data_IF_666706553165
#
_entry.id   IF_666706553165
#
_cell.length_a   1.000
_cell.length_b   1.000
_cell.length_c   1.000
_cell.angle_alpha   90.00
_cell.angle_beta   90.00
_cell.angle_gamma   90.00
#
_symmetry.space_group_name_H-M   'P 1'
#
loop_
_entity.id
_entity.type
_entity.pdbx_description
1 polymer ?
#
# COMPACT_ATOMS: atom_id res chain seq x y z
N UNK A 1 -14.95 22.95 12.82
CA UNK A 1 -14.05 23.18 11.06
C UNK A 1 -15.02 23.16 10.26
N UNK A 2 -15.28 23.79 9.49
CA UNK A 2 -16.43 24.04 8.23
C UNK A 2 -15.69 22.97 7.03
N UNK A 3 -16.87 22.09 6.82
CA UNK A 3 -16.93 20.93 6.17
C UNK A 3 -16.81 21.96 4.95
N UNK A 4 -15.98 21.11 3.86
CA UNK A 4 -15.96 22.56 2.96
C UNK A 4 -17.58 22.33 2.11
N UNK A 5 -17.87 23.12 1.40
CA UNK A 5 -19.22 23.73 1.00
C UNK A 5 -19.33 23.21 -0.27
N UNK A 6 -18.39 23.16 -1.15
CA UNK A 6 -18.25 22.98 -2.46
C UNK A 6 -19.25 22.03 -3.27
N UNK A 7 -20.27 20.72 -2.41
CA UNK A 7 -20.61 19.51 -2.90
C UNK A 7 -20.00 18.71 -4.03
N UNK A 8 -18.53 18.81 -4.15
CA UNK A 8 -17.80 18.16 -5.03
C UNK A 8 -17.34 16.55 -4.77
N UNK A 9 -17.18 15.80 -5.84
CA UNK A 9 -16.61 14.58 -4.87
C UNK A 9 -15.29 14.14 -3.69
N UNK A 10 -14.57 15.06 -4.18
CA UNK A 10 -13.12 15.31 -3.37
C UNK A 10 -13.10 15.83 -2.05
N UNK A 11 -14.06 16.86 -1.87
CA UNK A 11 -14.60 17.41 -0.46
C UNK A 11 -14.80 16.15 0.23
N UNK A 12 -15.65 15.60 0.40
CA UNK A 12 -16.02 14.39 0.88
C UNK A 12 -14.80 13.56 1.44
N UNK A 13 -13.65 13.03 0.40
CA UNK A 13 -12.82 12.33 0.17
C UNK A 13 -11.47 13.05 1.28
N UNK A 14 -11.78 14.77 1.24
CA UNK A 14 -10.93 15.53 2.32
C UNK A 14 -11.36 15.33 3.74
N UNK A 15 -12.50 15.53 3.67
CA UNK A 15 -13.88 15.80 5.12
C UNK A 15 -13.21 13.92 5.54
N UNK A 16 -12.85 12.97 5.10
CA UNK A 16 -12.70 11.70 5.27
C UNK A 16 -10.99 11.27 6.29
N UNK A 17 -10.52 11.78 5.28
CA UNK A 17 -8.70 12.09 5.72
C UNK A 17 -8.83 12.99 7.12
N UNK A 18 -9.15 14.56 7.25
CA UNK A 18 -9.39 15.26 8.43
C UNK A 18 -9.76 14.42 9.57
N UNK A 19 -10.44 13.50 9.45
CA UNK A 19 -11.53 13.09 10.51
C UNK A 19 -10.64 11.44 10.49
N UNK A 20 -9.67 11.00 9.74
CA UNK A 20 -9.09 9.69 10.61
C UNK A 20 -8.87 10.17 12.19
N UNK A 21 -9.01 8.80 13.06
CA UNK A 21 -8.54 8.45 14.06
C UNK A 21 -7.20 8.55 14.70
N UNK A 22 -6.44 8.64 15.98
CA UNK A 22 -5.07 8.32 16.35
C UNK A 22 -5.33 6.88 16.40
N UNK A 23 -3.70 6.44 16.83
CA UNK A 23 -3.88 5.15 17.31
C UNK A 23 -4.38 5.18 18.72
N UNK A 24 -4.87 3.52 19.07
CA UNK A 24 -5.16 3.10 20.88
C UNK A 24 -4.03 3.48 22.05
N UNK A 25 -3.62 4.34 22.61
CA UNK A 25 -2.76 4.60 23.51
C UNK A 25 -3.28 3.46 24.57
N UNK A 26 -4.16 3.36 24.42
CA UNK A 26 -4.06 2.50 25.96
C UNK A 26 -3.65 0.99 25.74
N UNK A 27 -4.15 0.16 23.95
CA UNK A 27 -3.83 -0.80 23.89
C UNK A 27 -2.21 -0.56 23.16
N UNK A 28 -1.72 0.56 23.15
CA UNK A 28 -0.25 0.49 23.42
C UNK A 28 0.74 0.61 24.66
N UNK A 29 0.05 1.44 25.28
CA UNK A 29 0.81 1.09 26.87
C UNK A 29 0.52 -0.38 27.40
N UNK A 30 -0.54 -0.81 27.28
CA UNK A 30 -1.22 -2.49 27.98
C UNK A 30 0.05 -3.26 27.09
N UNK A 31 0.10 -2.90 25.86
CA UNK A 31 1.35 -4.23 25.12
C UNK A 31 3.00 -3.58 25.63
N UNK A 32 3.18 -2.58 25.59
CA UNK A 32 4.25 -2.29 26.51
C UNK A 32 5.01 -2.74 27.77
N UNK A 33 3.77 -2.33 28.52
CA UNK A 33 3.65 -2.98 30.14
C UNK A 33 3.95 -4.47 30.12
N UNK A 34 2.88 -5.10 28.99
CA UNK A 34 3.55 -6.72 28.96
C UNK A 34 4.93 -7.10 28.65
N UNK A 35 5.31 -6.68 27.50
CA UNK A 35 6.37 -6.46 26.74
C UNK A 35 7.64 -6.77 28.30
N UNK A 36 7.75 -5.90 28.70
CA UNK A 36 8.87 -5.56 30.00
C UNK A 36 8.49 -6.64 31.17
N UNK A 37 7.92 -7.49 30.79
CA UNK A 37 7.87 -8.64 31.86
C UNK A 37 7.72 -10.01 31.43
N UNK A 38 7.77 -9.90 29.88
CA UNK A 38 7.84 -11.30 28.64
C UNK A 38 9.62 -11.82 29.11
N UNK A 39 9.62 -13.29 29.19
CA UNK A 39 10.71 -13.79 29.44
C UNK A 39 12.16 -14.26 28.33
N UNK A 40 12.33 -12.76 28.39
CA UNK A 40 13.13 -12.35 27.16
C UNK A 40 13.85 -11.06 27.71
N UNK A 41 15.30 -11.10 27.42
CA UNK A 41 15.86 -9.28 27.90
C UNK A 41 15.17 -8.28 27.44
N UNK A 42 14.97 -7.40 27.67
CA UNK A 42 14.35 -6.04 27.37
C UNK A 42 14.62 -5.46 25.74
N UNK A 43 13.87 -5.73 25.16
CA UNK A 43 14.51 -4.85 23.83
C UNK A 43 15.40 -5.88 22.81
N UNK A 44 14.86 -7.13 23.20
CA UNK A 44 15.91 -8.41 22.65
C UNK A 44 15.28 -8.60 21.11
N UNK A 45 14.23 -8.67 21.29
CA UNK A 45 13.35 -9.03 19.70
C UNK A 45 13.03 -7.56 18.81
N UNK A 46 13.93 -6.67 18.89
CA UNK A 46 14.18 -5.55 18.23
C UNK A 46 12.49 -5.15 17.50
N UNK A 47 12.36 -4.97 15.91
CA UNK A 47 11.93 -4.31 15.70
C UNK A 47 10.58 -5.21 15.75
N UNK A 48 10.59 -6.57 16.09
CA UNK A 48 9.05 -7.26 16.09
C UNK A 48 8.40 -7.04 17.57
N UNK A 49 9.07 -6.41 18.70
CA UNK A 49 8.53 -5.36 19.32
C UNK A 49 7.90 -4.47 19.00
N UNK A 50 8.08 -3.66 17.98
CA UNK A 50 7.69 -2.62 17.24
C UNK A 50 6.03 -2.94 16.29
N UNK A 51 6.78 -3.91 15.44
CA UNK A 51 4.95 -4.43 14.96
C UNK A 51 4.23 -4.96 15.83
N UNK A 52 4.59 -5.73 17.08
CA UNK A 52 3.34 -6.19 18.16
C UNK A 52 2.26 -4.38 18.64
N UNK A 53 3.53 -3.89 18.96
CA UNK A 53 2.95 -2.22 19.46
C UNK A 53 1.90 -1.51 18.62
N UNK A 54 2.64 -1.37 17.17
CA UNK A 54 1.87 -0.96 16.13
C UNK A 54 0.41 -1.89 15.95
N UNK A 55 0.76 -2.74 15.58
CA UNK A 55 -0.52 -3.71 15.73
C UNK A 55 -1.75 -3.62 16.58
N UNK A 56 -1.11 -3.53 18.16
CA UNK A 56 -2.06 -3.28 19.01
C UNK A 56 -2.52 -1.94 19.50
N UNK A 57 -1.77 -1.35 18.77
CA UNK A 57 -2.33 0.28 18.46
C UNK A 57 -3.00 0.54 17.91
N UNK A 58 -3.27 -0.03 16.49
CA UNK A 58 -4.29 0.08 15.24
C UNK A 58 -5.07 -0.81 15.68
N UNK A 59 -5.33 -1.68 16.60
CA UNK A 59 -6.53 -3.07 16.54
C UNK A 59 -7.06 -2.74 17.75
N UNK A 60 -6.49 -1.89 18.56
CA UNK A 60 -7.31 -1.44 19.73
C UNK A 60 -7.29 -2.87 20.67
N UNK A 61 -6.13 -3.60 20.33
CA UNK A 61 -6.40 -5.04 21.26
C UNK A 61 -4.96 -5.28 22.11
N UNK A 62 -4.99 -5.23 23.45
CA UNK A 62 -3.87 -5.27 24.08
C UNK A 62 -3.17 -6.41 24.49
N UNK A 63 -3.80 -7.82 23.39
CA UNK A 63 -3.30 -9.16 22.90
C UNK A 63 -3.54 -9.21 21.42
N UNK A 64 -2.62 -9.00 21.05
CA UNK A 64 -2.85 -7.99 19.31
C UNK A 64 -2.92 -9.70 18.21
N UNK A 65 -3.55 -9.89 17.58
CA UNK A 65 -4.00 -11.51 17.13
C UNK A 65 -4.23 -10.82 15.48
N UNK A 66 -4.04 -11.68 14.96
CA UNK A 66 -4.66 -11.79 13.10
C UNK A 66 -5.10 -12.98 12.89
N UNK A 67 -6.28 -13.09 12.21
CA UNK A 67 -7.15 -14.24 12.45
C UNK A 67 -7.76 -13.85 11.26
N UNK A 68 -8.06 -13.06 10.13
CA UNK A 68 -8.43 -12.46 9.55
C UNK A 68 -7.64 -11.62 7.97
N UNK A 69 -6.49 -12.16 7.95
CA UNK A 69 -5.73 -10.97 6.85
C UNK A 69 -6.21 -11.17 5.91
N UNK A 70 -6.18 -10.32 5.00
CA UNK A 70 -6.48 -10.14 3.67
C UNK A 70 -5.63 -9.63 2.61
N UNK A 71 -5.12 -10.25 1.37
CA UNK A 71 -4.32 -9.29 0.52
C UNK A 71 -5.63 -9.04 -0.60
N UNK A 72 -5.58 -7.33 -0.70
CA UNK A 72 -6.47 -7.10 -1.42
C UNK A 72 -6.10 -6.55 -2.72
N UNK A 73 -5.92 -7.29 -4.00
CA UNK A 73 -5.30 -7.16 -5.62
C UNK A 73 -6.44 -5.96 -6.50
N UNK A 74 -6.05 -5.18 -6.88
CA UNK A 74 -6.74 -4.20 -7.43
C UNK A 74 -6.00 -4.31 -8.79
N UNK A 75 -6.99 -5.02 -9.42
CA UNK A 75 -6.75 -5.11 -11.12
C UNK A 75 -7.03 -4.58 -12.09
N UNK A 76 -6.19 -3.88 -13.32
CA UNK A 76 -6.89 -2.53 -14.28
C UNK A 76 -5.73 -2.65 -15.28
N UNK A 77 -6.30 -1.91 -16.22
CA UNK A 77 -5.81 -1.39 -17.30
C UNK A 77 -5.12 -0.01 -17.65
N UNK A 78 -3.71 0.23 -18.49
CA UNK A 78 -3.66 1.22 -18.75
C UNK A 78 -3.46 2.21 -20.28
N UNK A 79 -3.76 2.98 -20.99
CA UNK A 79 -3.55 3.40 -22.23
C UNK A 79 -2.28 3.90 -22.54
N UNK A 80 -1.87 3.88 -21.42
CA UNK A 80 -0.41 4.37 -21.61
C UNK A 80 0.73 3.34 -21.64
N UNK A 81 0.03 1.87 -22.05
CA UNK A 81 0.70 0.19 -22.27
C UNK A 81 0.79 0.52 -23.77
N UNK A 82 -0.27 0.88 -24.59
CA UNK A 82 0.38 1.23 -26.03
C UNK A 82 1.37 1.81 -26.82
N UNK A 83 2.10 2.42 -26.13
CA UNK A 83 3.08 3.14 -26.01
C UNK A 83 4.24 2.20 -25.82
N UNK A 84 3.94 0.53 -25.55
CA UNK A 84 5.12 -0.10 -25.37
C UNK A 84 6.28 0.38 -24.02
N UNK A 85 5.67 1.05 -22.77
CA UNK A 85 6.06 1.08 -21.31
C UNK A 85 6.22 -0.32 -20.73
N UNK A 86 6.09 -1.30 -20.96
CA UNK A 86 5.81 -2.64 -20.87
C UNK A 86 6.42 -3.50 -21.36
N UNK A 87 7.48 -4.40 -21.26
CA UNK A 87 7.82 -5.78 -21.70
C UNK A 87 6.31 -6.47 -21.93
N UNK A 88 5.02 -6.58 -21.36
CA UNK A 88 4.44 -7.93 -21.92
C UNK A 88 3.05 -6.77 -22.64
N UNK A 89 2.41 -7.15 -23.16
CA UNK A 89 1.26 -6.62 -23.81
C UNK A 89 -0.14 -6.61 -22.62
N UNK A 90 -1.20 -5.46 -23.29
CA UNK A 90 -2.07 -5.23 -22.47
C UNK A 90 -2.80 -6.66 -21.89
N UNK A 91 -3.05 -7.66 -23.06
CA UNK A 91 -3.65 -9.03 -22.93
C UNK A 91 -3.84 -9.50 -21.16
N UNK A 92 -2.27 -9.47 -20.91
CA UNK A 92 -1.74 -10.53 -19.91
C UNK A 92 -2.65 -9.77 -18.73
N UNK A 93 -2.98 -8.75 -18.70
CA UNK A 93 -3.78 -8.13 -17.55
C UNK A 93 -4.97 -9.27 -17.16
N UNK A 94 -5.92 -9.74 -18.46
CA UNK A 94 -6.98 -10.84 -18.15
C UNK A 94 -6.08 -12.00 -17.40
N UNK A 95 -5.31 -12.72 -18.23
CA UNK A 95 -4.38 -13.83 -18.35
C UNK A 95 -4.35 -14.01 -16.77
N UNK A 96 -3.46 -13.07 -15.94
CA UNK A 96 -3.26 -12.87 -14.70
C UNK A 96 -4.17 -12.83 -13.75
N UNK A 97 -5.49 -11.73 -14.03
CA UNK A 97 -6.89 -12.32 -13.02
C UNK A 97 -6.62 -14.09 -13.09
N UNK A 98 -7.54 -14.54 -14.39
CA UNK A 98 -7.28 -15.51 -14.58
C UNK A 98 -6.34 -16.78 -13.79
N UNK A 99 -4.98 -16.48 -14.11
CA UNK A 99 -4.07 -17.26 -13.27
C UNK A 99 -4.07 -16.85 -11.57
N UNK A 100 -4.93 -15.87 -11.11
CA UNK A 100 -5.26 -15.45 -9.31
C UNK A 100 -6.39 -16.12 -9.11
N UNK A 101 -7.37 -16.42 -10.21
CA UNK A 101 -8.45 -17.79 -9.83
C UNK A 101 -8.04 -19.00 -9.94
N UNK A 102 -7.07 -19.07 -10.56
CA UNK A 102 -6.71 -20.80 -10.75
C UNK A 102 -5.61 -20.88 -9.53
N UNK A 103 -5.28 -20.04 -8.73
CA UNK A 103 -4.61 -20.16 -7.69
C UNK A 103 -2.98 -20.55 -7.95
N UNK A 104 -2.38 -20.24 -9.33
CA UNK A 104 -1.42 -20.43 -10.08
C UNK A 104 -0.02 -19.35 -9.97
N UNK A 105 -1.06 -18.22 -9.35
CA UNK A 105 0.39 -17.03 -9.14
C UNK A 105 1.39 -17.21 -8.19
N UNK A 106 2.60 -16.15 -8.19
CA UNK A 106 3.32 -16.24 -6.53
C UNK A 106 2.34 -16.34 -5.51
N UNK A 107 1.60 -15.29 -5.66
CA UNK A 107 1.12 -14.45 -4.44
C UNK A 107 -0.27 -15.40 -3.82
N UNK A 108 -0.56 -16.36 -4.74
CA UNK A 108 -1.65 -17.41 -3.98
C UNK A 108 -0.53 -18.48 -3.33
N UNK A 109 0.80 -18.48 -3.36
CA UNK A 109 1.58 -19.77 -2.78
C UNK A 109 1.84 -18.70 -1.62
N UNK A 110 2.26 -17.29 -1.30
CA UNK A 110 2.57 -16.80 -0.17
C UNK A 110 1.09 -16.68 0.52
N UNK A 111 0.29 -16.42 0.16
CA UNK A 111 -1.03 -16.11 0.66
C UNK A 111 -1.36 -17.57 1.33
N UNK A 112 -0.90 -18.89 0.69
CA UNK A 112 -2.10 -20.06 1.27
C UNK A 112 -0.17 -20.52 2.64
N UNK A 113 0.76 -20.46 1.99
CA UNK A 113 1.93 -20.74 3.10
C UNK A 113 1.92 -19.81 4.69
N UNK A 114 1.40 -18.70 4.43
CA UNK A 114 0.78 -17.55 5.67
C UNK A 114 -0.46 -17.36 6.31
N UNK A 115 -1.13 -18.48 5.73
CA UNK A 115 -2.79 -18.37 5.90
C UNK A 115 -3.27 -16.90 6.07
N UNK A 116 -2.97 -16.38 4.66
CA UNK A 116 -3.69 -15.27 4.29
C UNK A 116 -4.78 -15.53 3.27
N UNK A 117 -5.94 -14.14 3.53
CA UNK A 117 -7.08 -14.56 2.21
C UNK A 117 -6.77 -13.85 1.21
N UNK A 118 -6.53 -13.90 -0.33
CA UNK A 118 -6.62 -13.38 -1.05
C UNK A 118 -7.73 -13.35 -2.13
N UNK A 119 -8.74 -11.82 -2.60
CA UNK A 119 -9.40 -11.45 -2.98
C UNK A 119 -8.81 -10.32 -4.26
N UNK A 120 -9.29 -10.48 -5.43
CA UNK A 120 -8.80 -9.72 -6.48
C UNK A 120 -10.20 -9.06 -6.91
N UNK A 121 -10.32 -7.55 -7.22
CA UNK A 121 -11.08 -6.87 -7.40
C UNK A 121 -10.73 -6.17 -8.82
N UNK A 122 -11.45 -6.66 -9.62
CA UNK A 122 -11.14 -6.33 -11.43
C UNK A 122 -11.82 -4.90 -11.15
N UNK A 123 -10.88 -4.01 -11.53
CA UNK A 123 -11.29 -2.34 -11.77
C UNK A 123 -10.59 -2.39 -13.55
N UNK A 124 -12.13 -2.75 -14.36
CA UNK A 124 -11.82 -3.14 -15.71
C UNK A 124 -10.79 -3.15 -16.61
N UNK A 125 -9.84 -4.32 -16.16
CA UNK A 125 -9.17 -4.87 -16.91
C UNK A 125 -9.27 -4.87 -18.34
N UNK A 126 -10.43 -4.68 -18.76
CA UNK A 126 -10.56 -4.74 -20.46
C UNK A 126 -10.82 -3.68 -20.98
N UNK A 127 -10.70 -2.50 -19.81
CA UNK A 127 -11.09 -1.15 -20.37
C UNK A 127 -10.14 -0.12 -20.34
N UNK A 128 -9.17 0.15 -20.94
CA UNK A 128 -8.31 0.93 -20.12
C UNK A 128 -8.28 1.97 -19.55
N UNK A 129 -7.71 3.18 -19.17
CA UNK A 129 -8.03 4.19 -18.57
C UNK A 129 -7.70 4.51 -19.74
N UNK A 130 -7.66 6.31 -20.10
CA UNK A 130 -7.06 6.95 -20.70
C UNK A 130 -5.41 7.07 -21.20
N UNK A 131 -4.84 7.56 -21.83
CA UNK A 131 -3.45 7.59 -22.21
C UNK A 131 -3.20 8.45 -21.03
N UNK A 132 -2.54 8.91 -20.02
CA UNK A 132 -2.09 9.74 -19.14
C UNK A 132 -0.96 11.18 -19.74
N UNK A 133 -0.76 10.20 -21.12
CA UNK A 133 0.20 11.22 -21.48
C UNK A 133 -1.04 12.35 -23.04
N UNK A 134 -2.21 11.98 -22.93
CA UNK A 134 -3.00 12.51 -23.62
C UNK A 134 -4.31 13.41 -22.81
N UNK A 135 -4.98 12.51 -22.26
CA UNK A 135 -6.02 12.66 -21.38
C UNK A 135 -5.88 12.44 -20.02
N UNK A 136 -7.41 12.72 -19.07
CA UNK A 136 -6.77 12.64 -17.78
C UNK A 136 -7.38 11.11 -17.77
N UNK A 137 -6.70 10.53 -16.51
CA UNK A 137 -7.24 9.24 -16.33
C UNK A 137 -8.40 9.05 -15.89
N UNK A 138 -9.15 9.58 -15.29
CA UNK A 138 -10.20 9.76 -14.53
C UNK A 138 -10.85 11.48 -14.58
N UNK A 139 -12.05 11.30 -14.59
CA UNK A 139 -12.97 12.44 -14.07
C UNK A 139 -13.08 12.39 -12.29
N UNK A 140 -13.01 13.39 -12.23
CA UNK A 140 -13.21 13.73 -10.22
C UNK A 140 -14.22 12.45 -10.29
N UNK A 141 -15.66 12.68 -10.17
CA UNK A 141 -16.32 11.36 -10.01
C UNK A 141 -16.34 9.79 -10.07
N UNK A 142 -15.63 9.73 -11.11
CA UNK A 142 -15.12 8.55 -11.27
C UNK A 142 -13.66 7.81 -10.56
N UNK A 143 -13.24 9.24 -10.23
CA UNK A 143 -12.18 9.09 -8.98
C UNK A 143 -12.46 8.88 -7.86
N UNK A 144 -13.72 9.38 -7.28
CA UNK A 144 -14.12 9.69 -5.83
C UNK A 144 -14.83 7.88 -5.95
N UNK A 145 -15.77 7.52 -6.91
CA UNK A 145 -16.30 6.42 -6.81
C UNK A 145 -15.07 5.30 -6.69
N UNK A 146 -14.25 5.33 -7.46
CA UNK A 146 -13.42 4.30 -7.76
C UNK A 146 -12.03 4.52 -6.07
N UNK A 147 -11.91 5.16 -5.03
CA UNK A 147 -11.95 5.12 -4.26
C UNK A 147 -12.80 4.71 -3.46
N UNK A 148 -13.86 5.00 -3.43
CA UNK A 148 -15.26 4.42 -2.24
C UNK A 148 -15.20 3.01 -2.75
N UNK A 149 -15.03 2.55 -4.11
CA UNK A 149 -15.23 0.74 -4.17
C UNK A 149 -13.96 0.24 -3.68
N UNK A 150 -12.88 0.57 -3.59
CA UNK A 150 -11.89 0.31 -3.11
C UNK A 150 -11.99 0.17 -0.90
N UNK A 151 -12.79 1.00 -0.65
CA UNK A 151 -13.36 1.25 0.68
C UNK A 151 -13.79 -0.45 1.08
N UNK A 152 -14.57 -0.75 -0.02
CA UNK A 152 -15.46 -2.03 0.15
C UNK A 152 -14.29 -3.48 0.81
N UNK A 153 -13.10 -3.02 0.02
CA UNK A 153 -12.08 -4.14 0.05
C UNK A 153 -11.97 -4.62 1.98
N UNK A 154 -12.83 -3.86 3.15
CA UNK A 154 -12.59 -4.23 4.40
C UNK A 154 -13.79 -5.18 4.82
N UNK A 155 -14.79 -4.81 3.73
CA UNK A 155 -15.76 -5.70 4.01
C UNK A 155 -15.53 -6.98 4.67
N UNK A 156 -16.73 -7.54 5.59
CA UNK A 156 -16.17 -8.74 6.30
C UNK A 156 -15.66 -9.24 7.27
N UNK A 157 -15.36 -8.19 8.24
CA UNK A 157 -14.38 -7.98 9.38
C UNK A 157 -13.20 -7.90 9.26
N UNK A 158 -12.13 -7.83 8.30
CA UNK A 158 -10.68 -7.91 7.98
C UNK A 158 -9.47 -7.24 8.89
N UNK A 159 -9.01 -7.91 9.88
CA UNK A 159 -7.91 -7.52 10.96
C UNK A 159 -6.53 -6.85 10.45
N UNK A 160 -6.11 -7.61 9.50
CA UNK A 160 -4.91 -6.60 8.94
C UNK A 160 -5.30 -6.90 7.36
N UNK A 161 -4.62 -5.98 6.25
CA UNK A 161 -5.20 -5.73 4.71
C UNK A 161 -3.62 -4.93 4.58
N UNK A 162 -3.42 -6.09 3.29
CA UNK A 162 -2.18 -6.35 2.45
C UNK A 162 -2.35 -5.70 1.01
N UNK A 163 -1.96 -4.36 0.52
CA UNK A 163 -1.90 -4.06 -0.94
C UNK A 163 -1.70 -4.65 -1.72
N UNK A 164 -2.22 -5.23 -3.13
CA UNK A 164 -1.81 -5.56 -4.03
C UNK A 164 -1.97 -4.68 -5.40
N UNK A 165 -1.67 -5.11 -6.58
CA UNK A 165 -2.15 -4.14 -8.02
C UNK A 165 -1.47 -5.28 -8.93
N UNK A 166 -2.26 -4.55 -10.05
CA UNK A 166 -1.93 -5.67 -11.36
C UNK A 166 -2.31 -4.97 -12.54
N UNK A 167 -1.73 -4.37 -13.46
CA UNK A 167 -2.08 -3.55 -14.41
C UNK A 167 -0.84 -3.57 -15.44
N UNK A 168 -0.69 -3.66 -16.89
CA UNK A 168 0.50 -3.56 -17.77
C UNK A 168 0.57 -1.61 -17.64
N UNK A 169 1.31 -1.49 -17.39
CA UNK A 169 2.07 -0.06 -18.05
C UNK A 169 1.66 0.65 -16.19
N UNK A 170 1.64 -0.13 -15.09
CA UNK A 170 1.15 0.84 -14.38
C UNK A 170 2.50 1.27 -13.00
N UNK A 171 3.39 0.75 -13.53
CA UNK A 171 4.70 1.29 -12.57
C UNK A 171 5.20 2.73 -13.48
N UNK A 172 4.66 2.94 -14.51
CA UNK A 172 4.58 4.20 -15.81
C UNK A 172 3.79 5.59 -14.83
N UNK A 173 2.73 4.85 -14.64
CA UNK A 173 1.28 5.78 -13.89
C UNK A 173 2.18 6.22 -12.36
N UNK A 174 2.75 5.30 -11.73
CA UNK A 174 3.27 4.93 -10.35
C UNK A 174 3.76 6.36 -10.00
N UNK A 175 5.24 6.44 -11.45
CA UNK A 175 6.41 6.92 -11.48
C UNK A 175 5.76 8.25 -12.10
N UNK A 176 4.65 8.56 -12.77
CA UNK A 176 3.80 10.23 -13.20
C UNK A 176 3.38 10.98 -11.45
N UNK A 177 2.53 9.99 -11.22
CA UNK A 177 2.07 10.06 -9.75
C UNK A 177 2.82 11.02 -9.02
N UNK A 178 4.12 10.03 -8.40
CA UNK A 178 5.33 10.36 -7.46
C UNK A 178 5.84 11.80 -7.77
N UNK A 179 6.09 11.74 -9.88
CA UNK A 179 6.90 12.75 -9.58
C UNK A 179 5.98 14.07 -9.72
N UNK A 180 4.80 13.84 -10.17
CA UNK A 180 3.80 15.36 -10.03
C UNK A 180 3.21 15.81 -8.79
N UNK A 181 3.91 14.34 -7.63
CA UNK A 181 3.83 15.45 -6.17
C UNK A 181 5.02 15.74 -5.74
N UNK A 182 5.68 14.91 -5.84
CA UNK A 182 7.20 15.28 -5.10
C UNK A 182 7.90 16.17 -6.23
N UNK A 183 7.76 16.47 -7.46
CA UNK A 183 8.55 17.15 -8.44
C UNK A 183 9.69 15.72 -9.07
N UNK A 184 10.75 16.85 -9.43
CA UNK A 184 11.70 16.63 -10.32
C UNK A 184 11.87 16.13 -11.35
N UNK A 185 12.97 15.29 -11.86
CA UNK A 185 13.02 14.66 -13.32
C UNK A 185 12.29 13.50 -13.70
N UNK A 186 11.89 13.47 -14.79
CA UNK A 186 11.04 11.65 -14.93
C UNK A 186 12.27 10.69 -14.56
N UNK A 187 13.61 11.08 -14.91
CA UNK A 187 14.17 9.91 -14.55
C UNK A 187 14.78 9.44 -13.39
N UNK A 188 14.50 10.62 -12.23
CA UNK A 188 14.53 9.95 -10.52
C UNK A 188 13.37 9.05 -10.04
N UNK A 189 12.21 8.75 -11.43
CA UNK A 189 11.50 8.09 -10.51
C UNK A 189 10.87 6.46 -11.77
N UNK A 190 11.61 6.52 -12.77
CA UNK A 190 11.27 5.66 -13.79
C UNK A 190 12.38 4.49 -13.36
N UNK A 191 11.37 3.20 -13.54
CA UNK A 191 12.87 1.46 -13.79
C UNK A 191 12.34 1.25 -14.94
N UNK A 192 13.08 -0.21 -14.87
CA UNK A 192 12.23 -0.67 -15.80
C UNK A 192 11.64 -1.97 -15.52
N UNK A 193 10.75 -1.47 -14.42
CA UNK A 193 9.44 -2.84 -14.21
C UNK A 193 9.69 -4.24 -14.34
N UNK A 194 8.79 -4.38 -15.29
CA UNK A 194 8.52 -5.85 -15.69
C UNK A 194 9.72 -6.31 -16.93
N UNK A 195 11.42 -5.27 -16.77
CA UNK A 195 12.22 -5.66 -17.77
C UNK A 195 12.65 -5.02 -19.13
N UNK A 196 11.95 -3.98 -18.92
CA UNK A 196 11.88 -3.19 -20.36
C UNK A 196 13.58 -2.95 -20.86
N UNK A 197 14.24 -2.82 -21.85
CA UNK A 197 14.94 -2.63 -22.53
C UNK A 197 15.38 -0.79 -22.28
N UNK A 198 16.33 -0.43 -23.11
CA UNK A 198 17.00 0.97 -22.62
C UNK A 198 15.96 1.81 -23.83
N UNK A 199 15.11 1.24 -24.47
CA UNK A 199 14.24 2.13 -25.42
C UNK A 199 12.96 2.07 -24.89
N UNK A 200 12.59 0.70 -24.65
CA UNK A 200 11.43 0.86 -23.28
C UNK A 200 11.57 1.71 -22.37
N UNK A 201 12.69 1.96 -21.24
CA UNK A 201 13.29 2.69 -20.55
C UNK A 201 12.92 4.43 -21.15
N UNK A 202 13.52 4.84 -22.60
CA UNK A 202 13.24 6.11 -22.94
C UNK A 202 11.72 6.06 -23.33
N UNK A 203 10.92 5.44 -23.40
CA UNK A 203 9.34 5.28 -23.79
C UNK A 203 9.04 5.79 -22.49
N UNK A 204 9.25 5.22 -21.61
CA UNK A 204 8.52 5.54 -20.07
C UNK A 204 8.86 6.87 -19.26
N UNK A 205 10.28 7.13 -20.07
CA UNK A 205 10.89 8.88 -19.95
C UNK A 205 9.81 9.55 -20.31
N UNK A 206 9.62 9.31 -21.15
CA UNK A 206 9.03 10.45 -22.46
C UNK A 206 7.44 10.34 -21.60
N UNK A 207 7.13 9.69 -21.89
CA UNK A 207 5.32 9.26 -21.01
C UNK A 207 5.28 9.85 -19.84
N UNK A 208 6.33 9.93 -19.31
CA UNK A 208 6.21 10.46 -17.68
C UNK A 208 6.11 12.08 -17.76
N UNK A 209 7.06 12.47 -18.27
CA UNK A 209 8.06 13.91 -18.66
C UNK A 209 6.22 14.33 -19.11
N UNK A 210 5.95 13.72 -20.97
CA UNK A 210 4.53 14.21 -21.18
C UNK A 210 3.26 14.16 -20.25
N UNK A 211 3.16 13.25 -19.29
CA UNK A 211 1.94 13.48 -18.92
C UNK A 211 1.88 14.25 -17.54
N UNK A 212 3.61 14.54 -16.83
CA UNK A 212 3.67 15.40 -15.92
C UNK A 212 3.46 16.76 -16.11
N UNK A 213 3.96 17.35 -17.70
CA UNK A 213 4.07 18.27 -18.06
C UNK A 213 2.25 18.74 -18.54
N UNK A 214 1.56 18.61 -18.37
CA UNK A 214 -0.17 18.46 -18.90
C UNK A 214 -0.49 18.82 -17.29
N UNK A 215 0.08 18.17 -16.10
CA UNK A 215 -0.27 19.01 -14.74
C UNK A 215 -0.49 20.61 -14.62
N UNK A 216 0.55 20.86 -15.60
CA UNK A 216 0.24 22.97 -15.47
C UNK A 216 0.45 23.04 -13.79
N UNK A 217 1.80 22.57 -13.24
CA UNK A 217 1.88 22.32 -11.89
C UNK A 217 1.19 22.61 -10.63
N UNK A 218 -0.12 21.77 -11.26
CA UNK A 218 -0.89 20.97 -9.94
C UNK A 218 -0.22 20.59 -9.24
N UNK A 219 -0.54 20.66 -7.69
CA UNK A 219 0.16 19.96 -6.61
C UNK A 219 -1.12 19.39 -5.54
N UNK A 220 -2.72 19.28 -6.27
CA UNK A 220 -3.48 18.93 -5.04
C UNK A 220 -3.06 17.55 -5.80
N UNK A 221 -3.25 16.61 -4.69
CA UNK A 221 -3.04 14.96 -4.53
C UNK A 221 -4.08 14.39 -5.48
N UNK A 222 -5.23 15.42 -4.76
CA UNK A 222 -6.04 14.32 -5.35
C UNK A 222 -6.30 14.57 -7.06
N UNK A 223 -6.28 16.13 -7.39
CA UNK A 223 -6.33 16.41 -8.55
C UNK A 223 -4.85 15.25 -9.43
N UNK A 224 -3.41 15.16 -9.02
CA UNK A 224 -2.70 14.32 -9.61
C UNK A 224 -3.25 12.63 -9.57
N UNK A 225 -3.78 12.44 -9.23
CA UNK A 225 -4.19 10.87 -8.90
C UNK A 225 -4.98 11.00 -10.15
N UNK A 226 -6.08 11.79 -10.28
CA UNK A 226 -7.20 12.01 -11.20
C UNK A 226 -7.07 11.99 -12.77
N UNK A 227 -5.82 12.98 -12.82
CA UNK A 227 -5.25 13.36 -13.85
C UNK A 227 -4.05 11.65 -14.43
N UNK A 228 -3.25 12.05 -13.84
CA UNK A 228 -1.92 10.93 -13.91
C UNK A 228 -2.25 9.44 -13.14
N UNK A 229 -2.67 9.11 -12.64
CA UNK A 229 -3.01 8.14 -12.11
C UNK A 229 -3.88 6.54 -12.43
N UNK A 230 -4.34 6.14 -11.94
CA UNK A 230 -4.97 4.56 -12.59
C UNK A 230 -5.83 4.50 -11.15
N UNK A 231 -7.00 3.87 -12.21
CA UNK A 231 -8.08 3.11 -10.74
C UNK A 231 -7.54 2.10 -10.22
N UNK A 232 -6.38 1.21 -9.81
CA UNK A 232 -5.72 0.59 -9.00
C UNK A 232 -5.25 1.51 -7.69
N UNK A 233 -4.31 2.66 -8.41
CA UNK A 233 -4.57 3.55 -7.41
C UNK A 233 -4.97 4.00 -6.74
N UNK A 234 -6.22 4.80 -6.81
CA UNK A 234 -7.22 5.41 -6.64
C UNK A 234 -8.09 4.68 -5.85
N UNK A 235 -8.34 3.06 -6.28
CA UNK A 235 -9.18 2.15 -5.03
C UNK A 235 -7.96 1.94 -4.28
N UNK A 236 -6.54 1.77 -3.92
CA UNK A 236 -5.55 1.60 -3.26
C UNK A 236 -5.69 3.04 -2.38
N UNK A 237 -5.94 4.50 -2.32
CA UNK A 237 -5.94 5.61 -1.61
C UNK A 237 -6.79 5.38 -1.17
N UNK A 238 -8.74 4.65 -1.72
CA UNK A 238 -9.63 4.66 -0.82
C UNK A 238 -9.45 3.66 0.67
N UNK A 239 -9.24 2.55 0.44
CA UNK A 239 -8.49 1.64 1.21
C UNK A 239 -7.57 2.03 2.14
N UNK A 240 -6.86 2.53 2.23
CA UNK A 240 -6.21 3.54 3.02
C UNK A 240 -6.40 4.10 3.69
N UNK A 241 -7.43 4.85 3.23
CA UNK A 241 -8.11 5.93 4.02
C UNK A 241 -9.36 5.04 5.16
N UNK A 242 -9.93 4.42 4.70
CA UNK A 242 -10.98 3.50 5.12
C UNK A 242 -10.29 2.70 6.30
N UNK A 243 -9.30 1.99 6.04
CA UNK A 243 -8.40 1.21 6.79
C UNK A 243 -8.08 1.96 8.17
N UNK A 244 -7.56 3.06 7.68
CA UNK A 244 -7.64 4.13 9.14
C UNK A 244 -8.36 4.26 9.84
N UNK A 245 -9.82 5.09 9.28
CA UNK A 245 -10.99 5.10 9.99
C UNK A 245 -11.77 4.26 10.50
N UNK A 246 -11.17 2.80 10.32
CA UNK A 246 -11.69 1.92 10.62
C UNK A 246 -10.46 1.41 12.29
N UNK A 247 -9.64 1.82 12.06
CA UNK A 247 -8.50 1.16 12.85
C UNK A 247 -8.04 -0.25 12.25
N UNK A 248 -8.03 -0.74 10.94
CA UNK A 248 -7.41 -1.45 10.72
C UNK A 248 -6.07 -1.31 10.09
N UNK A 249 -5.01 -2.19 10.72
CA UNK A 249 -3.75 -2.07 10.19
C UNK A 249 -3.62 -2.73 9.15
N UNK A 250 -2.64 -1.65 8.09
CA UNK A 250 -2.28 -1.91 6.68
C UNK A 250 -1.21 -1.99 6.40
N UNK A 251 -1.30 -2.88 5.24
CA UNK A 251 0.80 -3.45 4.67
C UNK A 251 0.97 -2.93 3.35
N UNK A 252 1.70 -1.83 2.79
CA UNK A 252 2.00 -1.34 1.54
C UNK A 252 3.43 -2.49 1.07
N UNK A 253 2.63 -3.15 -0.25
CA UNK A 253 3.87 -3.81 -0.53
C UNK A 253 4.78 -2.87 -1.06
N UNK A 254 5.00 -2.64 -2.32
CA UNK A 254 6.24 -2.27 -3.40
C UNK A 254 6.07 -0.87 -3.99
N UNK A 255 6.73 -0.44 -4.92
CA UNK A 255 6.54 0.72 -5.59
C UNK A 255 5.38 1.36 -6.32
N UNK A 256 4.53 0.48 -6.84
CA UNK A 256 2.77 1.40 -7.20
C UNK A 256 1.96 0.79 -5.90
N UNK A 257 2.03 0.26 -5.08
CA UNK A 257 1.15 0.48 -4.06
C UNK A 257 1.81 1.50 -3.10
N UNK A 258 2.86 1.85 -2.78
CA UNK A 258 3.81 3.07 -2.32
C UNK A 258 3.25 4.40 -3.05
N UNK A 259 2.91 3.98 -4.53
CA UNK A 259 2.46 5.52 -5.11
C UNK A 259 0.73 5.65 -4.52
N UNK A 260 0.23 4.98 -4.19
CA UNK A 260 -0.66 5.39 -3.54
C UNK A 260 -1.14 6.01 -2.00
N UNK A 261 0.01 5.15 -1.53
CA UNK A 261 0.27 5.47 -0.36
C UNK A 261 1.09 7.46 0.28
N UNK A 262 1.91 7.62 -1.34
CA UNK A 262 2.40 8.60 -1.67
C UNK A 262 1.25 10.00 -1.87
N UNK A 263 -0.18 9.53 -2.24
CA UNK A 263 -1.06 10.55 -2.12
C UNK A 263 -1.95 10.48 -0.81
N UNK A 264 -2.04 9.71 -0.17
CA UNK A 264 -2.90 10.10 0.85
C UNK A 264 -1.45 10.76 2.29
N UNK A 265 -0.30 10.76 2.13
CA UNK A 265 0.89 11.29 2.89
C UNK A 265 0.79 13.13 2.20
N UNK A 266 0.80 12.59 0.75
CA UNK A 266 0.70 14.30 0.29
C UNK A 266 -0.58 15.12 0.82
N UNK A 267 -1.66 14.52 1.10
CA UNK A 267 -2.87 15.24 1.40
C UNK A 267 -2.89 15.05 3.25
N UNK A 268 -2.22 14.16 4.22
CA UNK A 268 -1.67 14.72 4.99
C UNK A 268 -0.66 13.86 5.74
N UNK A 269 0.48 13.97 5.95
CA UNK A 269 1.75 12.74 6.60
C UNK A 269 1.12 11.97 7.89
N UNK A 270 0.36 12.01 8.49
CA UNK A 270 -0.03 11.06 9.65
C UNK A 270 -1.35 10.21 8.81
N UNK A 271 -1.98 10.32 8.01
CA UNK A 271 -2.70 9.60 6.82
C UNK A 271 -2.30 7.94 6.75
N UNK A 272 -0.59 8.03 7.15
CA UNK A 272 -0.16 6.43 6.42
C UNK A 272 0.37 6.09 8.58
N UNK A 273 0.11 6.55 9.73
CA UNK A 273 0.69 6.04 10.53
C UNK A 273 0.28 4.54 11.38
N UNK A 274 -1.28 3.89 10.40
CA UNK A 274 -1.28 2.22 10.68
C UNK A 274 -1.29 1.97 9.49
N UNK A 275 -0.26 2.03 8.36
CA UNK A 275 0.38 1.31 7.85
C UNK A 275 2.05 0.96 8.04
N UNK A 276 2.57 -0.36 7.84
CA UNK A 276 3.40 -0.82 7.50
C UNK A 276 3.82 -0.87 5.62
N UNK A 277 5.19 -0.67 5.63
CA UNK A 277 5.96 -0.60 4.68
C UNK A 277 6.50 -2.36 4.36
N UNK A 278 6.21 -2.63 3.56
CA UNK A 278 6.36 -4.37 3.44
C UNK A 278 8.02 -4.49 2.77
N UNK A 279 8.35 -4.14 1.78
CA UNK A 279 9.75 -4.40 0.98
C UNK A 279 10.62 -3.42 0.46
N UNK A 280 11.62 -3.20 0.70
CA UNK A 280 12.18 -2.49 -0.35
C UNK A 280 12.24 -3.16 -1.81
N UNK A 281 11.29 -2.38 -2.45
CA UNK A 281 11.21 -2.88 -4.14
C UNK A 281 12.41 -2.68 -4.66
N UNK A 282 13.07 -3.43 -5.83
CA UNK A 282 13.82 -3.53 -6.86
C UNK A 282 13.80 -2.08 -7.63
N UNK A 283 12.16 -1.55 -7.92
CA UNK A 283 12.07 -0.40 -9.21
C UNK A 283 13.15 0.61 -8.18
N UNK A 284 14.01 1.22 -9.15
CA UNK A 284 14.76 2.50 -8.86
C UNK A 284 14.60 3.58 -7.37
N UNK A 285 13.50 3.86 -7.47
CA UNK A 285 12.95 5.30 -7.11
C UNK A 285 11.97 4.83 -6.00
N UNK A 286 11.97 3.52 -5.60
CA UNK A 286 11.42 2.98 -4.44
C UNK A 286 11.42 3.68 -3.19
N UNK A 287 13.43 2.84 -3.24
CA UNK A 287 14.01 3.71 -1.43
C UNK A 287 14.02 5.06 -1.42
N UNK A 288 14.08 5.71 -2.60
CA UNK A 288 13.92 7.51 -2.90
C UNK A 288 12.65 8.05 -2.28
N UNK A 289 11.65 7.11 -2.81
CA UNK A 289 9.75 7.34 -2.68
C UNK A 289 9.87 7.41 -0.93
N UNK A 290 10.41 6.24 -0.25
CA UNK A 290 10.50 6.26 1.43
C UNK A 290 10.90 6.75 2.16
N UNK A 291 12.38 6.97 1.33
CA UNK A 291 13.11 8.06 2.62
C UNK A 291 12.42 9.90 1.87
N UNK A 292 11.77 9.83 1.12
CA UNK A 292 11.27 11.32 0.95
C UNK A 292 9.52 11.26 1.94
N UNK A 293 9.31 9.94 2.37
CA UNK A 293 7.86 10.16 3.21
C UNK A 293 8.23 9.79 4.47
N UNK A 294 9.81 9.80 4.64
CA UNK A 294 10.30 9.50 6.43
C UNK A 294 9.55 8.54 7.06
N UNK A 295 9.57 7.24 5.76
CA UNK A 295 9.38 5.61 6.07
C UNK A 295 10.49 4.78 5.99
N UNK A 296 10.10 3.13 6.50
CA UNK A 296 11.40 2.42 6.75
C UNK A 296 10.46 1.50 6.77
N UNK A 297 10.68 0.22 5.07
CA UNK A 297 10.34 -1.00 4.92
C UNK A 297 10.57 -2.15 5.96
N UNK A 298 10.62 -3.40 6.36
CA UNK A 298 10.23 -4.13 6.56
C UNK A 298 11.81 -5.16 6.13
N UNK A 299 11.68 -5.45 4.85
CA UNK A 299 12.21 -6.35 3.93
C UNK A 299 13.38 -5.44 2.89
N UNK A 300 14.39 -6.30 2.62
CA UNK A 300 15.16 -5.73 1.28
C UNK A 300 15.84 -7.13 0.79
N UNK A 301 14.72 -7.47 -0.02
CA UNK A 301 14.99 -8.67 -0.90
C UNK A 301 15.15 -8.55 -2.39
N UNK A 302 15.18 -7.08 -2.97
CA UNK A 302 15.45 -6.97 -4.08
C UNK A 302 13.88 -7.46 -4.85
N UNK A 303 13.08 -7.97 -4.35
CA UNK A 303 11.34 -8.23 -5.43
C UNK A 303 10.84 -7.07 -5.79
N UNK A 304 10.60 -7.14 -6.88
CA UNK A 304 9.68 -5.80 -7.67
C UNK A 304 8.80 -7.21 -9.15
N UNK A 305 7.95 -7.80 -7.96
CA UNK A 305 6.86 -8.70 -8.35
C UNK A 305 5.70 -7.83 -8.58
N UNK A 306 5.58 -7.21 -7.75
CA UNK A 306 4.20 -6.61 -7.20
C UNK A 306 2.74 -7.42 -6.71
N UNK A 307 1.80 -7.46 -6.72
CA UNK A 307 0.86 -8.13 -6.63
C UNK A 307 0.40 -8.71 -5.26
N UNK A 308 1.03 -7.75 -4.28
CA UNK A 308 1.02 -7.73 -2.89
C UNK A 308 2.36 -8.84 -2.17
N UNK A 309 3.05 -9.33 -3.16
CA UNK A 309 3.76 -10.41 -2.78
C UNK A 309 4.46 -10.25 -1.39
N UNK A 310 5.19 -8.80 -1.35
CA UNK A 310 5.84 -8.43 -0.09
C UNK A 310 5.07 -8.43 1.30
N UNK A 311 3.97 -7.85 1.01
CA UNK A 311 3.10 -7.64 1.88
C UNK A 311 2.46 -8.87 2.21
N UNK A 312 1.78 -9.83 1.40
CA UNK A 312 1.57 -10.83 2.34
C UNK A 312 2.89 -11.83 3.12
N UNK A 313 4.59 -11.82 2.68
CA UNK A 313 5.76 -12.18 3.36
C UNK A 313 5.43 -11.26 4.76
N UNK A 314 5.50 -10.12 4.77
CA UNK A 314 5.32 -8.83 5.95
C UNK A 314 4.19 -9.46 6.90
N UNK A 315 3.14 -9.79 6.55
CA UNK A 315 1.66 -10.20 7.19
C UNK A 315 2.13 -11.82 7.89
N UNK A 316 2.94 -12.51 7.47
CA UNK A 316 3.41 -13.84 7.98
C UNK A 316 4.53 -13.29 9.37
N UNK A 317 4.89 -12.06 9.46
CA UNK A 317 6.04 -11.45 10.08
C UNK A 317 5.25 -10.68 11.37
N UNK A 318 4.06 -10.18 10.65
CA UNK A 318 3.26 -9.64 11.71
C UNK A 318 2.69 -10.46 12.96
N UNK A 319 2.17 -11.52 11.98
CA UNK A 319 1.31 -12.44 12.72
C UNK A 319 2.75 -13.30 13.81
N UNK A 320 3.72 -13.71 13.66
CA UNK A 320 4.42 -13.97 14.08
C UNK A 320 5.15 -13.21 14.92
N UNK A 321 5.03 -11.65 15.16
CA UNK A 321 5.31 -10.73 16.47
C UNK A 321 4.24 -10.69 17.34
N UNK A 322 2.85 -10.84 16.78
CA UNK A 322 1.62 -10.85 17.21
C UNK A 322 1.21 -12.39 18.48
N UNK A 323 1.88 -13.47 17.76
CA UNK A 323 2.41 -14.44 18.73
C UNK A 323 2.99 -14.33 19.96
N UNK A 324 4.10 -14.10 19.06
CA UNK A 324 5.40 -13.97 20.49
C UNK A 324 4.67 -12.88 21.26
N UNK A 325 4.03 -11.50 21.29
CA UNK A 325 3.80 -10.97 22.27
C UNK A 325 2.65 -11.62 22.92
N UNK A 326 1.89 -12.28 22.72
CA UNK A 326 -0.01 -12.58 23.25
C UNK A 326 1.19 -14.05 23.78
N UNK A 327 1.28 -14.73 23.54
CA UNK A 327 1.84 -16.21 23.37
C UNK A 327 3.22 -16.62 24.22
N UNK A 328 3.70 -15.38 24.31
CA UNK A 328 5.20 -15.70 25.40
C UNK A 328 4.56 -15.83 27.14
N UNK A 329 5.59 -16.60 28.09
CA UNK A 329 5.24 -16.59 29.14
C UNK A 329 6.06 -15.42 29.67
N UNK A 330 5.50 -14.76 30.69
CA UNK A 330 6.00 -13.87 31.48
C UNK A 330 7.42 -14.25 32.60
N UNK A 331 7.98 -13.77 32.99
CA UNK A 331 9.48 -14.23 33.98
C UNK A 331 8.38 -14.64 35.48
N UNK A 332 7.42 -14.33 35.33
CA UNK A 332 6.47 -14.97 37.24
C UNK A 332 6.18 -16.32 36.10
N UNK A 333 5.31 -16.21 35.45
CA UNK A 333 4.31 -17.49 34.88
C UNK A 333 5.77 -18.34 34.52
N UNK A 334 6.92 -18.52 33.74
CA UNK A 334 7.73 -19.34 33.65
C UNK A 334 8.54 -19.73 34.81
N UNK A 335 8.26 -18.93 35.96
CA UNK A 335 9.13 -19.42 36.94
C UNK A 335 10.84 -18.91 36.78
N UNK A 336 11.06 -18.08 36.35
CA UNK A 336 12.40 -17.76 35.57
C UNK A 336 12.69 -16.62 36.37
N UNK A 337 14.17 -16.87 36.96
CA UNK A 337 14.83 -15.49 37.76
C UNK A 337 14.95 -14.21 37.36
N UNK A 338 14.40 -12.96 37.89
CA UNK A 338 14.43 -11.75 37.55
C UNK A 338 16.00 -11.30 37.43
N UNK A 339 16.35 -10.06 36.58
CA UNK A 339 17.24 -9.50 36.77
C UNK A 339 17.83 -8.98 37.87
N UNK A 340 16.57 -9.03 38.57
CA UNK A 340 16.84 -8.50 40.58
C UNK A 340 16.39 -9.30 41.41
N UNK A 341 16.27 -10.74 40.97
CA UNK A 341 16.05 -12.00 41.89
C UNK A 341 16.46 -13.38 41.18
#
# INVERSE_FOLDING_TARGET
>A
MSLSESALPFDDIRNLVQSMPGPDESALAAVRARDAQLTKPAGSLGRLEEIAEWLAAWSGNEKPKVTRPLVAIFATAHGVADQGVSAFPSSVNRQMVENFAAGGAAINQICRSNDVGLKVFDLAVEMPTPSITQEDAMDEAHCAATMAYGMEALAGGIDLICLGEMGIGNTTVAAAVLNGLFGGSAEDWIGRGTGVDDEGLARKRAAVEAAVARLNGEKDPLEVLRRVGGREIAAMVGLIIAARLQRVPLIIDGFVTTAAAAVVYAMDPSGLDHCLFAHVSAEAAHRRTLDLMEKSALLDFGMRLGEGSGAAIAAGIVKAAAEMHSGMATFADAGVASKDG
#
